data_IF_816127816239
#
_entry.id   IF_816127816239
#
_cell.length_a   1.000
_cell.length_b   1.000
_cell.length_c   1.000
_cell.angle_alpha   90.00
_cell.angle_beta   90.00
_cell.angle_gamma   90.00
#
_symmetry.space_group_name_H-M   'P 1'
#
loop_
_entity.id
_entity.type
_entity.pdbx_description
1 polymer ?
#
# COMPACT_ATOMS: atom_id res chain seq x y z
N UNK A 1 -12.35 -22.51 0.36
CA UNK A 1 -10.95 -22.02 0.69
C UNK A 1 -10.43 -21.41 -0.61
N UNK A 2 -9.78 -20.52 -0.71
CA UNK A 2 -9.01 -20.01 -2.54
C UNK A 2 -8.38 -21.47 -2.88
N UNK A 3 -8.32 -22.13 -4.09
CA UNK A 3 -7.41 -22.64 -4.93
C UNK A 3 -5.84 -22.72 -4.94
N UNK A 4 -5.21 -22.23 -3.45
CA UNK A 4 -3.97 -21.78 -3.71
C UNK A 4 -3.25 -22.95 -3.04
N UNK A 5 -2.36 -22.74 -3.90
CA UNK A 5 -1.08 -23.96 -3.49
C UNK A 5 0.31 -23.52 -3.52
N UNK A 6 0.19 -22.30 -3.85
CA UNK A 6 1.36 -21.61 -3.47
C UNK A 6 1.35 -19.44 -3.38
N UNK A 7 1.82 -19.01 -2.95
CA UNK A 7 1.60 -17.46 -2.70
C UNK A 7 1.88 -16.64 -4.14
N UNK A 8 1.36 -15.94 -4.43
CA UNK A 8 2.05 -15.11 -5.81
C UNK A 8 3.01 -14.44 -5.04
N UNK A 9 4.26 -14.24 -5.55
CA UNK A 9 5.27 -13.60 -4.78
C UNK A 9 5.18 -12.17 -4.70
N UNK A 10 4.27 -11.43 -5.77
CA UNK A 10 3.76 -10.28 -5.43
C UNK A 10 3.34 -9.12 -4.83
N UNK A 11 1.94 -10.83 -4.39
CA UNK A 11 1.44 -10.62 -3.49
C UNK A 11 1.91 -10.40 -2.13
N UNK A 12 3.08 -11.00 -1.82
CA UNK A 12 3.27 -11.15 -0.47
C UNK A 12 3.84 -9.76 -0.50
N UNK A 13 5.02 -9.47 -1.44
CA UNK A 13 5.51 -7.74 -1.50
C UNK A 13 5.01 -6.85 -1.24
N UNK A 14 3.07 -7.00 -2.01
CA UNK A 14 2.55 -5.88 -1.76
C UNK A 14 2.10 -5.58 -0.15
N UNK A 15 1.29 -6.74 0.21
CA UNK A 15 1.11 -6.88 1.67
C UNK A 15 2.37 -6.39 2.35
N UNK A 16 3.45 -6.95 2.12
CA UNK A 16 4.61 -6.21 3.33
C UNK A 16 4.86 -4.94 3.23
N UNK A 17 4.19 -3.83 2.36
CA UNK A 17 4.22 -3.03 2.04
C UNK A 17 3.48 -2.45 2.35
N UNK A 18 2.43 -2.82 2.60
CA UNK A 18 1.26 -2.39 3.45
C UNK A 18 1.32 -2.13 4.58
N UNK A 19 1.96 -3.32 5.42
CA UNK A 19 2.23 -3.54 6.71
C UNK A 19 3.42 -2.19 6.92
N UNK A 20 4.09 -2.05 6.33
CA UNK A 20 4.88 -1.06 6.58
C UNK A 20 4.56 0.56 6.45
N UNK A 21 3.42 0.50 5.68
CA UNK A 21 2.81 1.69 5.71
C UNK A 21 1.27 1.90 7.06
N UNK A 22 1.35 1.15 7.42
CA UNK A 22 0.38 0.87 8.68
C UNK A 22 0.95 1.15 9.75
N UNK A 23 2.64 0.85 10.04
CA UNK A 23 3.11 0.67 10.65
C UNK A 23 3.76 2.69 10.70
N UNK A 24 3.76 3.19 9.31
CA UNK A 24 4.27 4.42 9.49
C UNK A 24 2.70 5.20 10.27
N UNK A 25 1.60 5.05 9.82
CA UNK A 25 0.37 5.45 10.17
C UNK A 25 0.02 5.49 11.14
N UNK A 26 0.45 4.81 12.23
CA UNK A 26 0.52 4.30 13.41
C UNK A 26 1.35 5.77 14.12
N UNK A 27 2.64 5.92 13.26
CA UNK A 27 3.41 7.09 13.83
C UNK A 27 3.10 8.49 13.36
N UNK A 28 2.52 8.45 12.30
CA UNK A 28 1.81 9.96 11.76
C UNK A 28 0.45 10.03 12.87
N UNK A 29 -0.49 9.35 13.22
CA UNK A 29 -1.45 9.70 13.93
C UNK A 29 -0.72 10.12 15.69
N UNK A 30 -0.28 9.15 16.13
CA UNK A 30 0.30 9.31 17.24
C UNK A 30 0.96 10.58 17.47
N UNK A 31 1.76 11.30 16.50
CA UNK A 31 2.76 12.40 16.21
C UNK A 31 1.83 13.51 16.11
N UNK A 32 0.53 13.85 16.10
CA UNK A 32 -0.18 14.77 15.70
C UNK A 32 0.13 15.74 17.19
N UNK A 33 0.08 15.36 18.26
CA UNK A 33 0.46 16.41 19.06
C UNK A 33 1.70 16.90 18.77
N UNK A 34 2.66 16.24 18.05
CA UNK A 34 4.51 17.15 18.08
C UNK A 34 4.33 17.29 16.66
N UNK A 35 3.78 18.23 15.96
CA UNK A 35 3.54 18.60 14.64
C UNK A 35 4.42 18.48 13.90
N UNK A 36 5.50 18.99 14.28
CA UNK A 36 7.11 18.97 13.76
C UNK A 36 7.71 17.59 13.48
N UNK A 37 7.11 16.46 13.48
CA UNK A 37 7.29 15.17 13.56
C UNK A 37 6.82 14.58 12.30
N UNK A 38 5.12 14.75 12.58
CA UNK A 38 4.45 14.38 11.34
C UNK A 38 4.61 14.57 9.92
N UNK A 39 6.06 15.74 9.35
CA UNK A 39 6.26 15.21 8.12
C UNK A 39 7.31 14.41 7.98
N UNK A 40 8.06 13.72 8.50
CA UNK A 40 9.13 12.35 8.17
C UNK A 40 8.24 11.00 8.57
N UNK A 41 6.98 10.99 9.28
CA UNK A 41 5.94 9.49 8.83
C UNK A 41 5.38 10.11 8.26
N UNK A 42 4.91 11.24 7.18
CA UNK A 42 3.91 11.30 6.06
C UNK A 42 4.88 10.76 4.66
N UNK A 43 6.18 11.57 4.95
CA UNK A 43 6.95 10.85 3.46
C UNK A 43 7.73 9.70 3.64
N UNK A 44 7.45 8.94 4.36
CA UNK A 44 7.57 7.48 4.84
C UNK A 44 5.98 6.80 4.20
N UNK A 45 4.85 6.97 4.49
CA UNK A 45 4.06 6.44 3.90
C UNK A 45 3.48 6.98 2.35
N UNK A 46 4.01 8.07 2.17
CA UNK A 46 3.97 8.46 0.09
C UNK A 46 4.95 7.81 -0.18
N UNK A 47 6.54 7.28 0.71
CA UNK A 47 7.39 6.66 -0.08
C UNK A 47 6.81 5.32 -0.76
N UNK A 48 6.67 4.41 0.63
CA UNK A 48 5.41 3.43 0.33
C UNK A 48 4.18 3.33 -0.48
N UNK A 49 3.24 4.24 -0.74
CA UNK A 49 2.33 4.10 -1.58
C UNK A 49 2.90 3.86 -2.94
N UNK A 50 3.84 4.90 -3.25
CA UNK A 50 4.83 5.00 -4.90
C UNK A 50 5.42 3.51 -5.38
N UNK A 51 5.63 2.61 -4.11
CA UNK A 51 6.54 1.42 -4.45
C UNK A 51 5.21 0.56 -4.27
N UNK A 52 4.26 0.46 -3.55
CA UNK A 52 2.84 -0.38 -4.22
C UNK A 52 2.59 -0.31 -5.04
N UNK A 53 2.27 0.91 -5.82
CA UNK A 53 1.68 1.36 -6.89
C UNK A 53 2.82 0.95 -8.22
N UNK A 54 4.17 0.54 -7.83
CA UNK A 54 4.32 0.15 -8.53
C UNK A 54 4.59 -1.35 -8.52
N UNK A 55 4.27 -2.03 -7.30
CA UNK A 55 4.10 -3.57 -7.48
C UNK A 55 3.11 -3.93 -8.07
N UNK A 56 2.45 -3.17 -7.83
CA UNK A 56 1.04 -3.77 -8.65
C UNK A 56 1.02 -3.30 -9.99
N UNK A 57 1.45 -2.74 -10.55
CA UNK A 57 1.85 -2.97 -11.82
C UNK A 57 2.20 -3.85 -12.49
N UNK A 58 3.07 -3.97 -11.91
CA UNK A 58 4.66 -5.07 -12.20
C UNK A 58 4.00 -6.68 -11.94
N UNK A 59 2.91 -6.40 -10.76
CA UNK A 59 1.86 -7.70 -10.52
C UNK A 59 1.16 -8.21 -11.79
N UNK A 60 0.40 -7.12 -12.17
CA UNK A 60 -0.79 -6.86 -12.73
C UNK A 60 -0.32 -7.30 -14.13
N UNK A 61 0.82 -7.04 -14.89
CA UNK A 61 2.22 -7.30 -15.99
C UNK A 61 2.18 -8.48 -15.84
N UNK A 62 2.39 -9.40 -14.68
CA UNK A 62 3.15 -10.76 -14.95
C UNK A 62 2.16 -11.71 -14.39
N UNK A 63 0.21 -11.53 -13.82
CA UNK A 63 -0.76 -12.16 -14.20
C UNK A 63 -1.01 -12.21 -15.77
N UNK A 64 -0.60 -11.51 -16.46
CA UNK A 64 -1.21 -11.42 -18.04
C UNK A 64 0.07 -12.02 -18.95
N UNK A 65 1.24 -12.49 -18.54
CA UNK A 65 2.30 -13.07 -19.17
C UNK A 65 2.10 -14.02 -20.10
N UNK A 66 0.70 -14.72 -19.59
CA UNK A 66 0.09 -16.31 -19.98
C UNK A 66 0.53 -17.48 -19.45
N UNK A 67 1.66 -17.16 -18.12
CA UNK A 67 1.87 -17.97 -17.70
C UNK A 67 1.31 -18.86 -16.16
N UNK A 68 -0.21 -18.53 -16.10
CA UNK A 68 -1.12 -18.24 -14.89
C UNK A 68 -2.51 -18.88 -15.39
N UNK A 69 -3.26 -19.30 -14.93
CA UNK A 69 -4.64 -20.10 -15.41
C UNK A 69 -5.65 -18.85 -15.11
N UNK A 70 -6.45 -18.40 -15.92
CA UNK A 70 -7.30 -17.15 -16.09
C UNK A 70 -7.97 -17.16 -14.33
N UNK A 71 -8.44 -18.68 -13.46
CA UNK A 71 -8.93 -18.44 -12.33
C UNK A 71 -8.36 -17.84 -10.91
N UNK A 72 -6.53 -18.33 -11.46
CA UNK A 72 -5.60 -17.39 -10.77
C UNK A 72 -5.59 -15.95 -11.51
N UNK A 73 -4.98 -15.34 -12.27
CA UNK A 73 -5.22 -14.45 -12.94
C UNK A 73 -6.58 -12.93 -12.09
N UNK A 74 -7.97 -14.21 -12.21
CA UNK A 74 -9.06 -13.10 -11.71
C UNK A 74 -8.57 -13.20 -10.08
N UNK A 75 -8.31 -14.37 -9.56
CA UNK A 75 -8.04 -14.35 -7.87
C UNK A 75 -7.22 -13.15 -7.44
N UNK A 76 -6.44 -13.38 -7.64
CA UNK A 76 -4.64 -12.55 -7.61
C UNK A 76 -4.92 -11.51 -7.74
N UNK A 77 -5.58 -11.01 -9.33
CA UNK A 77 -5.90 -9.37 -9.32
C UNK A 77 -6.89 -8.63 -8.44
N UNK A 78 -8.08 -9.58 -7.98
CA UNK A 78 -8.66 -8.57 -6.86
C UNK A 78 -8.19 -8.52 -5.61
N UNK A 79 -7.18 -9.38 -5.14
CA UNK A 79 -6.24 -9.84 -3.95
C UNK A 79 -5.57 -8.66 -3.82
N UNK A 80 -4.78 -8.26 -5.22
CA UNK A 80 -3.68 -7.07 -5.19
C UNK A 80 -4.55 -5.60 -5.21
N UNK A 81 -5.67 -5.91 -6.06
CA UNK A 81 -6.85 -4.62 -5.75
C UNK A 81 -7.25 -4.45 -4.49
N UNK A 82 -7.33 -4.80 -3.80
CA UNK A 82 -7.84 -5.10 -2.61
C UNK A 82 -6.56 -4.51 -1.44
N UNK A 83 -5.72 -4.81 -1.85
CA UNK A 83 -4.62 -4.38 -0.64
C UNK A 83 -3.57 -3.09 -1.34
N UNK A 84 -3.84 -2.43 -2.53
CA UNK A 84 -3.95 -1.81 -3.15
C UNK A 84 -4.59 -0.44 -2.63
N UNK A 85 -5.83 -0.76 -2.44
CA UNK A 85 -6.86 0.13 -2.39
C UNK A 85 -6.93 0.49 -0.60
N UNK A 86 -5.90 -0.25 0.17
CA UNK A 86 -5.98 -0.15 1.43
C UNK A 86 -4.55 0.99 1.91
N UNK A 87 -3.52 0.55 0.71
CA UNK A 87 -2.14 1.42 0.43
C UNK A 87 -2.89 3.15 0.21
N UNK A 88 -3.43 3.03 -0.98
CA UNK A 88 -4.12 4.29 -0.60
C UNK A 88 -5.04 5.43 -0.30
N UNK A 89 -5.48 4.19 0.50
CA UNK A 89 -5.91 5.18 2.03
C UNK A 89 -5.37 5.59 2.68
N UNK A 90 -4.03 4.49 3.02
CA UNK A 90 -3.23 5.71 3.94
C UNK A 90 -2.81 6.50 3.10
N UNK A 91 -2.38 6.79 2.06
CA UNK A 91 -1.98 7.67 1.35
C UNK A 91 -3.19 9.42 1.92
N UNK A 92 -4.33 8.97 1.33
CA UNK A 92 -5.47 9.59 1.36
C UNK A 92 -5.27 10.12 2.87
N UNK A 93 -5.09 9.47 4.09
CA UNK A 93 -4.99 9.61 5.50
C UNK A 93 -3.74 10.84 5.86
N UNK A 94 -2.47 10.67 5.10
CA UNK A 94 -1.39 11.15 5.04
C UNK A 94 -1.63 12.49 4.17
N UNK A 95 -2.32 12.90 3.37
CA UNK A 95 -2.69 13.98 2.78
C UNK A 95 -3.76 14.95 3.03
N UNK A 96 -4.64 14.41 4.00
CA UNK A 96 -5.22 14.89 5.26
C UNK A 96 -4.71 15.70 6.32
N UNK A 97 -3.24 14.90 6.89
CA UNK A 97 -2.44 15.55 8.21
C UNK A 97 -1.81 16.14 7.37
N UNK A 98 -0.72 16.43 6.05
CA UNK A 98 -0.52 17.55 5.76
C UNK A 98 -1.09 18.65 5.57
N UNK A 99 -2.30 19.13 5.34
CA UNK A 99 -3.38 19.78 5.04
C UNK A 99 -3.40 20.57 6.36
N UNK A 100 -3.61 19.45 7.41
CA UNK A 100 -3.64 20.01 8.80
C UNK A 100 -2.45 20.95 8.72
N UNK A 101 -1.26 20.22 9.09
CA UNK A 101 0.41 20.67 9.24
C UNK A 101 0.46 22.16 8.53
N UNK A 102 -0.28 22.11 7.46
CA UNK A 102 -0.09 23.18 6.47
C UNK A 102 -0.25 24.84 7.18
N UNK A 103 -1.83 24.40 7.66
CA UNK A 103 -2.44 25.43 8.41
C UNK A 103 -1.50 26.00 9.77
N UNK A 104 -0.88 25.01 10.16
CA UNK A 104 -0.73 25.25 11.72
C UNK A 104 1.22 25.43 11.46
N UNK A 105 1.89 25.17 10.44
CA UNK A 105 2.72 25.71 10.02
C UNK A 105 3.28 27.25 9.88
#
# INVERSE_FOLDING_TARGET
>A
LLPIDEVFPWFRKQVETLARTCGAMVGAVGHLQQIRKVPSDVSVIKREEREGDWINRRAVADLYSGDYRALEVLMWKDLLAQVEAAIDRCEDVANQIESVVAKFA
#
